data_IF_177697679219
#
_entry.id   IF_177697679219
#
_cell.length_a   1.000
_cell.length_b   1.000
_cell.length_c   1.000
_cell.angle_alpha   90.00
_cell.angle_beta   90.00
_cell.angle_gamma   90.00
#
_symmetry.space_group_name_H-M   'P 1'
#
loop_
_entity.id
_entity.type
_entity.pdbx_description
1 polymer ?
#
# COMPACT_ATOMS: atom_id res chain seq x y z
N UNK A 1 18.76 21.22 -4.72
CA UNK A 1 18.45 20.29 -5.93
C UNK A 1 17.93 19.25 -5.20
N UNK A 2 16.66 18.71 -5.67
CA UNK A 2 16.34 17.72 -5.04
C UNK A 2 16.50 16.50 -5.14
N UNK A 3 16.53 15.75 -4.54
CA UNK A 3 17.41 14.02 -4.22
C UNK A 3 16.56 13.05 -4.68
N UNK A 4 16.83 12.12 -5.82
CA UNK A 4 15.54 11.09 -5.56
C UNK A 4 15.18 10.51 -4.53
N UNK A 5 15.87 10.39 -3.40
CA UNK A 5 15.57 10.00 -2.06
C UNK A 5 14.37 10.37 -1.84
N UNK A 6 14.52 12.11 -2.00
CA UNK A 6 13.24 12.78 -1.73
C UNK A 6 11.87 12.82 -2.77
N UNK A 7 12.37 12.47 -4.33
CA UNK A 7 11.64 12.51 -5.14
C UNK A 7 10.27 11.29 -4.78
N UNK A 8 11.28 9.98 -4.38
CA UNK A 8 10.88 8.91 -4.46
C UNK A 8 10.25 8.43 -3.20
N UNK A 9 10.25 8.84 -2.06
CA UNK A 9 10.18 8.60 -1.03
C UNK A 9 9.05 9.64 -0.13
N UNK A 10 9.25 11.00 -0.06
CA UNK A 10 8.76 11.98 0.81
C UNK A 10 7.79 13.36 -0.16
N UNK A 11 8.74 13.65 -1.14
CA UNK A 11 8.11 15.12 -2.38
C UNK A 11 6.37 14.94 -2.21
N UNK A 12 5.58 16.07 -1.17
CA UNK A 12 4.05 15.95 -1.81
C UNK A 12 3.73 15.76 -3.31
N UNK A 13 4.75 16.28 -4.11
CA UNK A 13 4.18 16.59 -5.19
C UNK A 13 4.10 14.95 -6.20
N UNK A 14 4.73 13.92 -5.16
CA UNK A 14 4.55 12.74 -5.95
C UNK A 14 4.27 11.63 -5.26
N UNK A 15 2.93 12.82 -4.30
CA UNK A 15 2.52 11.61 -3.37
C UNK A 15 1.35 10.23 -4.20
N UNK A 16 0.83 10.53 -4.53
CA UNK A 16 -0.23 10.11 -5.59
C UNK A 16 0.83 8.74 -6.42
N UNK A 17 1.84 9.48 -7.08
CA UNK A 17 2.11 8.06 -7.79
C UNK A 17 2.87 7.46 -6.82
N UNK A 18 3.64 7.78 -5.80
CA UNK A 18 3.53 6.66 -4.48
C UNK A 18 3.07 5.74 -4.15
N UNK A 19 1.68 6.07 -3.72
CA UNK A 19 0.67 5.16 -3.36
C UNK A 19 0.71 4.53 -4.88
N UNK A 20 0.42 4.69 -6.15
CA UNK A 20 -0.03 4.32 -7.30
C UNK A 20 1.34 2.53 -7.28
N UNK A 21 2.13 3.18 -6.65
CA UNK A 21 3.77 2.38 -7.20
C UNK A 21 3.49 1.10 -5.61
N UNK A 22 2.77 1.59 -4.82
CA UNK A 22 2.77 0.54 -3.53
C UNK A 22 1.45 -0.56 -4.29
N UNK A 23 0.48 0.26 -4.61
CA UNK A 23 -0.81 -0.44 -4.70
C UNK A 23 -0.49 -1.27 -5.91
N UNK A 24 0.34 -1.17 -7.22
CA UNK A 24 0.64 -1.94 -8.12
C UNK A 24 1.71 -3.30 -7.69
N UNK A 25 2.31 -2.85 -7.03
CA UNK A 25 2.66 -4.20 -6.17
C UNK A 25 2.34 -4.93 -5.06
N UNK A 26 1.00 -4.15 -4.40
CA UNK A 26 0.22 -4.70 -3.53
C UNK A 26 -0.95 -5.57 -4.48
N UNK A 27 -1.62 -5.10 -5.61
CA UNK A 27 -2.14 -6.12 -6.37
C UNK A 27 -1.63 -6.94 -7.28
N UNK A 28 -0.53 -7.33 -7.55
CA UNK A 28 0.46 -8.32 -7.98
C UNK A 28 0.47 -9.55 -6.76
N UNK A 29 0.50 -9.11 -5.84
CA UNK A 29 0.50 -9.97 -4.77
C UNK A 29 -0.41 -10.84 -4.27
N UNK A 30 -1.50 -9.87 -4.27
CA UNK A 30 -3.23 -10.11 -4.41
C UNK A 30 -3.40 -11.32 -5.67
N UNK A 31 -2.77 -11.24 -6.63
CA UNK A 31 -3.15 -11.96 -7.90
C UNK A 31 -2.52 -13.13 -8.24
N UNK A 32 -1.20 -13.63 -7.75
CA UNK A 32 0.06 -14.47 -7.05
C UNK A 32 -0.84 -14.82 -6.42
N UNK A 33 -1.03 -14.87 -5.20
CA UNK A 33 -2.14 -15.34 -3.90
C UNK A 33 -3.14 -16.11 -4.70
N UNK A 34 -3.94 -15.11 -5.25
CA UNK A 34 -5.42 -15.99 -5.63
C UNK A 34 -5.24 -16.71 -6.36
N UNK A 35 -4.26 -17.14 -7.36
CA UNK A 35 -3.37 -17.98 -8.46
C UNK A 35 -2.73 -18.96 -7.61
N UNK A 36 -2.57 -18.92 -6.18
CA UNK A 36 -2.66 -20.43 -5.25
C UNK A 36 -3.11 -20.69 -4.41
N UNK A 37 -4.88 -20.16 -5.01
CA UNK A 37 -5.95 -20.42 -4.35
C UNK A 37 -6.22 -20.35 -2.34
N UNK A 38 -5.20 -18.89 -2.65
CA UNK A 38 -6.01 -18.39 -1.16
C UNK A 38 -6.80 -17.25 -1.91
N UNK A 39 -7.79 -17.30 -0.85
CA UNK A 39 -8.65 -16.13 -0.41
C UNK A 39 -8.03 -14.87 -0.06
N UNK A 40 -9.12 -13.30 -0.24
CA UNK A 40 -8.07 -12.48 0.09
C UNK A 40 -9.06 -11.19 0.47
N UNK A 41 -8.84 -10.47 1.36
CA UNK A 41 -9.65 -9.53 1.71
C UNK A 41 -8.40 -8.35 1.35
N UNK A 42 -8.83 -7.02 1.04
CA UNK A 42 -7.84 -6.01 0.64
C UNK A 42 -8.19 -4.71 1.55
N UNK A 43 -7.62 -4.12 2.14
CA UNK A 43 -7.48 -3.22 3.01
C UNK A 43 -8.71 -3.31 3.91
N UNK A 44 -8.84 -4.47 4.61
CA UNK A 44 -9.76 -4.23 5.49
C UNK A 44 -10.05 -3.12 6.57
N UNK A 45 -11.15 -2.59 6.77
CA UNK A 45 -11.03 -1.62 8.06
C UNK A 45 -11.26 -2.76 9.65
N UNK A 46 -10.15 -2.39 10.04
CA UNK A 46 -10.27 -3.88 11.28
C UNK A 46 -10.22 -2.79 12.26
N UNK A 47 -11.71 -2.42 13.72
CA UNK A 47 -12.02 -2.17 14.16
C UNK A 47 -10.61 -2.67 15.42
N UNK A 48 -9.75 -1.32 15.97
CA UNK A 48 -9.13 -1.89 17.55
C UNK A 48 -9.15 -1.08 18.45
N UNK A 49 -9.11 -1.25 19.50
CA UNK A 49 -8.84 -0.28 21.13
C UNK A 49 -8.11 0.92 20.40
N UNK A 50 -7.15 0.83 19.73
CA UNK A 50 -6.28 2.07 19.30
C UNK A 50 -6.58 2.87 17.97
N UNK A 51 -8.24 2.55 17.66
CA UNK A 51 -8.66 2.91 16.51
C UNK A 51 -8.47 1.90 15.28
N UNK A 52 -8.87 2.72 14.29
CA UNK A 52 -9.13 1.41 12.66
C UNK A 52 -7.58 1.51 12.70
N UNK A 53 -7.21 -0.07 12.24
CA UNK A 53 -6.24 -0.88 11.17
C UNK A 53 -6.45 -0.76 9.89
N UNK A 54 -5.97 -0.75 9.06
CA UNK A 54 -5.71 -0.83 7.50
C UNK A 54 -4.65 -1.75 7.04
N UNK A 55 -4.60 -3.17 6.96
CA UNK A 55 -3.65 -3.32 6.80
C UNK A 55 -4.02 -3.77 5.09
N UNK A 56 -2.72 -4.04 4.06
CA UNK A 56 -3.35 -4.15 2.70
C UNK A 56 -3.65 -5.14 2.98
N UNK A 57 -3.16 -6.33 2.84
CA UNK A 57 -3.65 -7.68 2.41
C UNK A 57 -3.91 -8.51 3.98
N UNK A 58 -5.48 -9.30 3.63
CA UNK A 58 -5.58 -10.25 4.58
C UNK A 58 -5.69 -12.06 3.71
N UNK A 59 -5.02 -12.77 4.11
CA UNK A 59 -5.11 -14.09 2.75
C UNK A 59 -5.37 -15.36 3.46
N UNK A 60 -6.18 -15.67 3.27
CA UNK A 60 -6.44 -17.58 3.80
C UNK A 60 -6.44 -18.35 2.92
N UNK A 61 -6.29 -19.78 3.22
CA UNK A 61 -6.44 -21.27 2.33
C UNK A 61 -6.26 -21.87 3.24
N UNK A 62 -7.17 -22.90 3.64
CA UNK A 62 -7.56 -24.04 4.67
C UNK A 62 -7.32 -24.00 5.90
N UNK A 63 -6.06 -24.01 6.67
CA UNK A 63 -5.92 -23.51 8.05
C UNK A 63 -4.89 -22.94 7.63
N UNK A 64 -4.67 -21.72 7.03
CA UNK A 64 -3.95 -20.94 7.26
C UNK A 64 -4.02 -19.24 6.90
N UNK A 65 -4.05 -18.24 8.02
CA UNK A 65 -4.32 -16.64 8.06
C UNK A 65 -3.47 -16.13 7.80
N UNK A 66 -2.70 -15.13 7.28
CA UNK A 66 -1.78 -14.23 7.03
C UNK A 66 -2.36 -13.07 6.71
N UNK A 67 -1.67 -11.78 7.86
CA UNK A 67 -1.57 -10.16 7.51
C UNK A 67 -0.13 -9.98 6.52
N UNK A 68 -0.50 -9.55 5.62
CA UNK A 68 0.54 -8.83 4.69
C UNK A 68 0.24 -7.18 4.77
N UNK A 69 1.58 -6.97 4.93
CA UNK A 69 1.51 -5.02 4.53
C UNK A 69 2.76 -4.74 3.71
N UNK A 70 2.63 -4.33 2.79
CA UNK A 70 3.46 -3.67 1.93
C UNK A 70 4.28 -2.21 2.12
N UNK A 71 5.40 -2.38 1.44
CA UNK A 71 5.67 -1.13 1.89
C UNK A 71 6.86 -1.23 0.94
N UNK A 72 7.70 0.46 0.95
CA UNK A 72 8.63 0.48 -0.42
C UNK A 72 9.72 1.49 0.35
N UNK A 73 10.98 1.12 0.88
CA UNK A 73 11.42 1.78 1.94
C UNK A 73 12.81 2.22 1.27
N UNK A 74 13.95 3.37 1.45
CA UNK A 74 14.73 3.87 0.97
C UNK A 74 15.80 2.75 1.34
N UNK A 75 16.94 3.25 0.11
CA UNK A 75 18.45 2.54 1.07
C UNK A 75 18.54 2.30 1.81
N UNK A 76 19.00 3.36 2.36
CA UNK A 76 19.59 3.79 3.62
C UNK A 76 18.34 3.32 4.98
N UNK A 77 17.32 3.06 4.65
CA UNK A 77 16.85 2.34 6.05
C UNK A 77 16.85 1.06 5.76
N UNK A 78 16.76 -0.06 7.36
CA UNK A 78 17.25 -1.20 7.23
C UNK A 78 15.33 -1.55 6.96
N UNK A 79 15.66 -2.68 5.85
CA UNK A 79 14.02 -3.95 5.81
C UNK A 79 13.90 -4.30 6.45
N UNK A 80 15.23 -5.27 7.82
CA UNK A 80 14.32 -5.62 8.59
C UNK A 80 13.44 -5.01 9.66
N UNK A 81 14.41 -4.42 10.13
CA UNK A 81 13.44 -3.39 10.68
C UNK A 81 12.04 -3.15 10.30
N UNK A 82 11.99 -2.83 9.06
CA UNK A 82 10.64 -2.40 8.35
C UNK A 82 9.65 -3.09 8.49
N UNK A 83 10.50 -4.34 7.82
CA UNK A 83 9.68 -6.00 7.87
C UNK A 83 9.09 -6.02 9.98
N UNK A 84 9.75 -6.00 10.26
CA UNK A 84 9.78 -6.52 12.07
C UNK A 84 8.42 -4.91 13.16
N UNK A 85 8.50 -4.10 12.42
CA UNK A 85 7.63 -2.85 12.89
C UNK A 85 6.82 -2.74 12.03
N UNK A 86 6.32 -3.89 11.12
CA UNK A 86 5.24 -3.95 10.47
C UNK A 86 4.28 -5.19 10.66
N UNK A 87 5.36 -5.65 11.36
CA UNK A 87 4.68 -7.17 11.80
C UNK A 87 4.12 -7.29 13.41
N UNK A 88 5.26 -6.17 14.06
CA UNK A 88 5.11 -5.76 15.71
C UNK A 88 3.67 -4.62 15.42
N UNK A 89 3.22 -3.69 14.76
CA UNK A 89 2.26 -3.27 14.36
C UNK A 89 0.59 -3.65 13.86
N UNK A 90 0.60 -4.60 13.63
CA UNK A 90 -0.10 -5.63 12.94
C UNK A 90 -0.38 -6.89 14.10
N UNK A 91 0.33 -7.67 14.58
CA UNK A 91 0.14 -8.53 15.49
C UNK A 91 -0.11 -7.89 17.11
N UNK A 92 -1.52 -7.58 16.88
CA UNK A 92 -2.37 -7.02 18.33
C UNK A 92 -3.28 -8.23 18.13
N UNK A 93 -3.93 -8.53 19.60
CA UNK A 93 -5.28 -9.38 19.85
C UNK A 93 -6.22 -9.36 18.64
N UNK A 94 -6.56 -8.09 18.65
CA UNK A 94 -8.13 -7.51 18.19
C UNK A 94 -8.12 -7.94 16.39
N UNK A 95 -6.86 -7.58 16.11
CA UNK A 95 -6.54 -7.92 14.28
C UNK A 95 -6.65 -9.61 14.53
N UNK A 96 -5.88 -10.51 15.32
CA UNK A 96 -6.19 -11.97 15.34
C UNK A 96 -7.48 -12.46 15.49
N UNK A 97 -8.29 -11.30 16.34
CA UNK A 97 -9.59 -12.16 16.68
C UNK A 97 -10.77 -11.60 15.57
N UNK A 98 -10.56 -10.30 14.72
CA UNK A 98 -10.59 -10.03 13.56
C UNK A 98 -10.73 -11.71 12.00
N UNK A 99 -9.60 -11.50 12.03
CA UNK A 99 -8.97 -12.76 11.29
C UNK A 99 -9.54 -13.89 11.53
N UNK A 100 -10.19 -14.20 12.67
CA UNK A 100 -10.37 -15.69 12.86
C UNK A 100 -12.43 -15.49 12.90
N UNK A 101 -12.74 -14.37 13.01
CA UNK A 101 -13.99 -14.35 12.76
C UNK A 101 -14.55 -14.40 11.22
N UNK A 102 -13.00 -13.56 10.63
CA UNK A 102 -13.39 -13.33 9.08
C UNK A 102 -13.61 -15.23 8.20
N UNK A 103 -12.42 -15.74 8.77
CA UNK A 103 -11.68 -16.86 8.00
C UNK A 103 -12.31 -17.77 9.08
N UNK A 104 -12.53 -18.43 10.25
CA UNK A 104 -12.80 -19.19 10.77
C UNK A 104 -11.45 -19.75 11.57
N UNK A 105 -10.53 -19.25 11.30
CA UNK A 105 -9.28 -19.75 11.57
C UNK A 105 -8.93 -19.65 12.72
N UNK A 106 -8.43 -19.97 13.62
CA UNK A 106 -7.78 -19.91 15.04
C UNK A 106 -6.91 -18.87 15.58
N UNK A 107 -7.60 -18.00 16.38
CA UNK A 107 -6.47 -16.12 16.12
C UNK A 107 -5.41 -16.75 16.67
N UNK A 108 -5.11 -17.67 17.12
CA UNK A 108 -3.63 -18.41 17.41
C UNK A 108 -2.65 -18.47 16.40
N UNK A 109 -3.90 -19.03 15.11
CA UNK A 109 -2.80 -19.35 14.18
C UNK A 109 -2.92 -18.56 12.95
N UNK A 110 -2.85 -17.14 12.95
CA UNK A 110 -3.10 -16.30 12.52
C UNK A 110 -1.13 -15.71 12.41
N UNK A 111 -1.28 -15.83 10.95
CA UNK A 111 0.49 -15.23 11.21
C UNK A 111 0.47 -13.79 10.28
N UNK A 112 1.50 -12.99 10.72
CA UNK A 112 1.96 -11.33 10.30
C UNK A 112 3.24 -11.93 9.63
N UNK A 113 2.73 -11.07 8.52
CA UNK A 113 4.10 -10.54 7.74
C UNK A 113 4.25 -9.47 6.90
N UNK A 114 5.29 -9.11 6.45
CA UNK A 114 5.19 -7.91 5.28
C UNK A 114 5.87 -7.86 4.50
N UNK A 115 5.34 -7.66 3.01
CA UNK A 115 6.00 -7.53 1.58
C UNK A 115 6.99 -6.03 1.74
N UNK A 116 8.57 -6.38 2.25
CA UNK A 116 9.52 -4.90 2.06
C UNK A 116 9.97 -5.18 0.96
N UNK A 117 10.03 -4.18 -0.16
CA UNK A 117 11.33 -3.99 -1.42
C UNK A 117 12.00 -2.34 -0.87
N UNK A 118 12.88 -2.21 -0.96
CA UNK A 118 13.55 -0.88 -1.64
C UNK A 118 12.84 0.07 -2.39
N UNK A 119 13.19 0.68 -2.99
CA UNK A 119 12.86 1.73 -3.99
C UNK A 119 14.04 1.15 -5.52
N UNK A 120 14.47 0.99 -5.12
CA UNK A 120 15.28 -0.37 -6.31
C UNK A 120 14.79 -1.31 -7.16
N UNK A 121 13.57 -1.75 -6.01
CA UNK A 121 12.85 -3.08 -6.44
C UNK A 121 13.79 -4.62 -5.64
N UNK A 122 14.96 -4.15 -4.87
CA UNK A 122 15.74 -5.19 -3.92
C UNK A 122 14.49 -5.73 -2.82
N UNK A 123 13.88 -6.97 -2.60
CA UNK A 123 13.34 -7.09 -1.94
C UNK A 123 14.10 -7.47 -0.68
N UNK A 124 12.91 -7.43 0.52
CA UNK A 124 14.04 -8.42 2.00
C UNK A 124 13.83 -9.34 2.26
N UNK A 125 15.26 -9.56 2.54
CA UNK A 125 15.46 -11.42 3.04
C UNK A 125 14.20 -12.53 3.73
N UNK A 126 13.74 -11.43 4.96
CA UNK A 126 12.39 -11.83 5.40
C UNK A 126 11.30 -12.02 4.71
N UNK A 127 11.31 -10.91 4.22
CA UNK A 127 9.94 -11.25 2.95
C UNK A 127 10.09 -12.26 2.15
N UNK A 128 10.91 -12.37 1.29
CA UNK A 128 11.07 -13.47 0.61
C UNK A 128 11.18 -14.88 1.54
N UNK A 129 11.11 -15.03 2.15
CA UNK A 129 11.83 -16.17 3.00
C UNK A 129 10.10 -16.19 3.44
N UNK A 130 9.74 -15.48 3.91
CA UNK A 130 8.07 -15.50 4.61
C UNK A 130 6.91 -16.13 3.75
N UNK A 131 6.93 -15.34 2.55
CA UNK A 131 6.44 -15.14 1.51
C UNK A 131 6.09 -16.36 0.61
N UNK A 132 7.80 -17.12 0.65
CA UNK A 132 8.21 -17.95 -0.06
C UNK A 132 7.21 -19.46 0.23
N UNK A 133 7.02 -19.26 1.94
CA UNK A 133 5.95 -20.04 2.71
C UNK A 133 4.84 -20.40 1.74
N UNK A 134 4.16 -18.77 1.48
CA UNK A 134 2.75 -19.17 0.42
C UNK A 134 2.83 -19.24 -0.86
N UNK A 135 4.02 -19.82 -1.37
CA UNK A 135 4.62 -20.15 -2.45
C UNK A 135 4.74 -19.20 -3.39
N UNK A 136 5.19 -17.71 -3.05
CA UNK A 136 5.78 -16.36 -3.58
C UNK A 136 7.19 -17.31 -4.42
N UNK A 137 6.87 -16.77 -5.55
CA UNK A 137 8.47 -17.71 -6.42
C UNK A 137 9.34 -16.48 -6.54
N UNK A 138 10.44 -17.10 -6.94
CA UNK A 138 11.54 -15.89 -7.31
C UNK A 138 11.15 -15.00 -8.71
N UNK A 139 10.27 -15.54 -9.79
CA UNK A 139 10.33 -14.67 -10.51
C UNK A 139 8.79 -13.88 -10.28
N UNK A 140 7.38 -13.95 -9.07
CA UNK A 140 6.77 -12.98 -8.88
C UNK A 140 7.91 -11.79 -7.95
N UNK A 141 9.00 -12.22 -7.45
CA UNK A 141 9.57 -11.23 -6.89
C UNK A 141 10.14 -10.16 -7.72
N UNK A 142 10.82 -10.79 -9.16
CA UNK A 142 11.43 -10.05 -9.98
C UNK A 142 10.30 -9.15 -10.63
N UNK A 143 8.87 -9.20 -10.77
CA UNK A 143 7.55 -8.84 -11.01
C UNK A 143 7.81 -7.73 -10.54
N UNK A 144 7.18 -7.98 -9.17
CA UNK A 144 7.68 -7.00 -7.57
C UNK A 144 8.69 -5.76 -7.97
N UNK A 145 9.61 -6.23 -8.38
CA UNK A 145 11.06 -5.52 -8.50
C UNK A 145 10.94 -4.74 -9.66
N UNK A 146 10.33 -4.97 -10.75
CA UNK A 146 10.26 -4.49 -12.20
C UNK A 146 8.83 -2.93 -12.04
N UNK A 147 7.68 -3.45 -11.06
CA UNK A 147 6.77 -2.91 -11.28
C UNK A 147 7.24 -1.75 -9.51
N UNK A 148 8.20 -1.72 -8.97
CA UNK A 148 8.59 -1.04 -7.87
C UNK A 148 9.17 -0.08 -8.79
N UNK A 149 10.06 -0.33 -9.90
CA UNK A 149 10.91 0.22 -10.86
C UNK A 149 10.69 1.29 -11.77
N UNK A 150 9.24 0.69 -12.54
CA UNK A 150 8.74 1.22 -13.52
C UNK A 150 7.51 2.69 -12.79
N UNK A 151 7.26 2.63 -11.46
CA UNK A 151 6.70 3.28 -10.69
C UNK A 151 7.43 4.34 -10.55
N UNK A 152 8.64 4.28 -9.75
CA UNK A 152 9.73 4.93 -9.40
C UNK A 152 10.14 5.87 -10.71
N UNK A 153 9.97 5.65 -11.94
CA UNK A 153 10.55 6.38 -13.30
C UNK A 153 9.16 6.47 -13.33
N UNK A 154 7.96 6.19 -13.08
CA UNK A 154 6.67 7.35 -13.27
C UNK A 154 6.59 8.41 -12.07
N UNK A 155 7.16 8.49 -10.98
CA UNK A 155 7.14 9.09 -10.02
C UNK A 155 8.19 10.28 -10.46
N UNK A 156 9.38 10.08 -10.80
CA UNK A 156 10.43 11.37 -11.30
C UNK A 156 9.65 11.97 -12.79
N UNK A 157 8.53 11.18 -13.88
CA UNK A 157 8.20 12.20 -14.78
C UNK A 157 7.63 13.09 -14.00
N UNK A 158 6.48 12.28 -13.19
CA UNK A 158 5.35 12.96 -12.36
C UNK A 158 6.18 14.61 -11.91
N UNK A 159 6.95 14.25 -11.34
CA UNK A 159 7.83 15.24 -10.69
C UNK A 159 8.60 16.35 -11.35
N UNK A 160 9.08 15.67 -12.98
CA UNK A 160 9.26 16.88 -13.40
C UNK A 160 8.19 18.25 -14.50
N UNK A 161 7.06 16.79 -14.90
CA UNK A 161 5.79 17.59 -15.35
C UNK A 161 5.43 18.55 -14.66
N UNK A 162 5.44 18.47 -12.83
CA UNK A 162 5.13 19.10 -11.71
C UNK A 162 6.07 20.56 -11.86
N UNK A 163 6.84 20.56 -12.40
CA UNK A 163 8.26 21.39 -12.57
C UNK A 163 7.77 22.64 -13.70
N UNK A 164 7.14 22.27 -14.33
CA UNK A 164 6.75 22.79 -15.89
C UNK A 164 5.75 24.46 -15.58
N UNK A 165 5.70 24.49 -14.88
CA UNK A 165 4.79 25.34 -13.99
C UNK A 165 5.67 26.82 -13.56
N UNK A 166 6.71 27.73 -14.15
CA UNK A 166 6.97 28.67 -13.94
C UNK A 166 7.69 29.08 -15.21
N UNK A 167 6.88 29.64 -16.08
CA UNK A 167 7.04 30.55 -17.26
C UNK A 167 5.98 30.91 -17.98
N UNK A 168 5.40 32.25 -17.66
CA UNK A 168 4.00 33.13 -17.75
C UNK A 168 3.75 32.86 -19.38
N UNK A 169 2.62 32.26 -19.57
CA UNK A 169 2.18 31.97 -20.82
C UNK A 169 0.81 32.45 -20.46
N UNK A 170 0.79 33.82 -20.42
CA UNK A 170 -0.71 34.40 -20.78
C UNK A 170 -1.28 33.48 -22.16
N UNK A 171 -2.33 33.42 -21.82
CA UNK A 171 -3.69 33.29 -22.72
C UNK A 171 -5.05 33.81 -22.09
N UNK A 172 -5.64 34.88 -22.58
CA UNK A 172 -6.92 35.60 -22.76
C UNK A 172 -8.45 34.52 -22.40
N UNK A 173 -8.98 35.16 -22.48
CA UNK A 173 -10.71 34.90 -22.99
C UNK A 173 -10.89 33.16 -22.75
N UNK A 174 -12.53 33.17 -22.08
CA UNK A 174 -13.36 33.96 -21.99
C UNK A 174 -14.85 32.64 -21.36
N UNK A 175 -15.62 33.65 -20.59
CA UNK A 175 -16.85 32.68 -20.19
C UNK A 175 -17.15 31.34 -19.32
N UNK A 176 -17.61 30.98 -18.19
CA UNK A 176 -18.61 31.94 -17.91
C UNK A 176 -19.23 30.54 -16.76
N UNK A 177 -20.05 30.62 -15.93
CA UNK A 177 -21.56 29.92 -14.89
C UNK A 177 -21.47 28.63 -15.77
N UNK A 178 -21.64 28.05 -14.13
CA UNK A 178 -22.37 27.11 -13.88
C UNK A 178 -22.22 25.62 -12.66
N UNK A 179 -22.55 26.48 -11.80
CA UNK A 179 -22.69 25.30 -10.31
C UNK A 179 -24.40 25.21 -10.16
N UNK A 180 -24.47 23.54 -9.93
CA UNK A 180 -25.65 23.36 -9.58
C UNK A 180 -25.58 23.00 -8.09
N UNK A 181 -26.17 23.41 -7.27
CA UNK A 181 -26.33 23.70 -5.77
C UNK A 181 -27.13 22.09 -5.63
N UNK A 182 -26.18 21.54 -4.74
CA UNK A 182 -26.97 20.31 -4.09
C UNK A 182 -28.14 20.91 -3.08
N UNK A 183 -29.27 20.57 -3.08
CA UNK A 183 -30.65 20.62 -1.90
C UNK A 183 -29.98 19.77 -0.69
N UNK A 184 -30.07 20.98 0.57
CA UNK A 184 -30.18 19.84 2.18
C UNK A 184 -31.62 19.45 2.37
N UNK A 185 -31.20 18.34 2.57
CA UNK A 185 -32.47 17.30 3.16
C UNK A 185 -31.99 17.33 4.44
N UNK A 186 -33.09 17.21 5.20
CA UNK A 186 -32.89 17.46 6.83
C UNK A 186 -31.97 15.98 7.71
N UNK A 187 -31.50 16.01 8.47
CA UNK A 187 -31.37 15.23 9.23
C UNK A 187 -29.73 13.88 8.89
N UNK A 188 -28.51 14.09 9.50
CA UNK A 188 -27.70 12.96 9.90
C UNK A 188 -26.00 13.19 9.96
N UNK A 189 -25.60 13.57 10.96
CA UNK A 189 -24.14 13.47 11.13
C UNK A 189 -23.04 13.65 9.82
N UNK A 190 -21.98 14.88 10.10
CA UNK A 190 -20.97 15.12 9.18
C UNK A 190 -19.89 13.66 9.99
N UNK A 191 -19.36 13.02 9.00
CA UNK A 191 -18.22 12.58 9.58
C UNK A 191 -17.22 12.95 9.18
N UNK A 192 -16.17 13.36 9.40
CA UNK A 192 -14.72 14.33 8.99
C UNK A 192 -14.25 12.92 8.46
N UNK A 193 -14.14 12.87 6.95
CA UNK A 193 -12.78 11.88 6.36
C UNK A 193 -11.94 12.52 6.16
N UNK A 194 -10.74 12.78 7.15
CA UNK A 194 -9.31 13.22 7.24
C UNK A 194 -8.84 12.12 6.05
N UNK A 195 -8.05 12.60 5.27
CA UNK A 195 -7.02 11.94 4.02
C UNK A 195 -5.98 12.50 4.97
#
# INVERSE_FOLDING_TARGET
>A
MESLGHILQVCPRTHNTRCDRHDHVNQFLKTVLGKKGFSTREEPSIPTPAGIRRPDLVVWKENQCVVIDTTIVADNYNMEDAHQRKKEYYDKPAIRQWCHTETGIAATEVEFTACVLNWRGTPAARSVLELGRLGISKADWMIMSVRTLEWGAKSIACFRSSTAFFGHCVLPFLYGLLWPSRSLGPHGLVLEVNC
#
